data_IF_096721243811
#
_entry.id   IF_096721243811
#
_cell.length_a   1.000
_cell.length_b   1.000
_cell.length_c   1.000
_cell.angle_alpha   90.00
_cell.angle_beta   90.00
_cell.angle_gamma   90.00
#
_symmetry.space_group_name_H-M   'P 1'
#
loop_
_entity.id
_entity.type
_entity.pdbx_description
1 polymer ?
#
# COMPACT_ATOMS: atom_id res chain seq x y z
N UNK A 1 -15.43 16.86 9.06
CA UNK A 1 -16.02 15.64 8.97
C UNK A 1 -14.71 15.12 9.80
N UNK A 2 -14.42 14.20 10.87
CA UNK A 2 -13.75 13.86 11.18
C UNK A 2 -12.80 13.05 10.75
N UNK A 3 -11.57 12.98 10.37
CA UNK A 3 -10.35 12.32 9.99
C UNK A 3 -9.62 11.71 11.16
N UNK A 4 -10.58 11.37 12.02
CA UNK A 4 -10.23 10.69 12.90
C UNK A 4 -9.70 8.98 12.62
N UNK A 5 -8.42 8.67 12.14
CA UNK A 5 -8.76 7.19 12.49
C UNK A 5 -8.43 6.09 10.57
N UNK A 6 -8.09 7.34 9.67
CA UNK A 6 -7.95 7.21 8.51
C UNK A 6 -6.69 7.52 8.28
N UNK A 7 -5.65 6.55 7.97
CA UNK A 7 -3.87 7.23 7.57
C UNK A 7 -3.60 6.35 6.30
N UNK A 8 -2.88 7.27 5.58
CA UNK A 8 -2.44 6.97 4.37
C UNK A 8 -0.95 6.45 4.41
N UNK A 9 -0.99 5.37 3.46
CA UNK A 9 0.36 4.53 3.32
C UNK A 9 0.56 4.12 2.66
N UNK A 10 1.96 4.03 1.72
CA UNK A 10 2.39 3.64 0.44
C UNK A 10 3.43 2.38 0.21
N UNK A 11 3.16 1.52 -0.66
CA UNK A 11 3.70 0.65 -0.91
C UNK A 11 4.16 0.15 -2.05
N UNK A 12 6.00 -0.19 -2.50
CA UNK A 12 6.03 -0.65 -3.75
C UNK A 12 5.39 -2.75 -3.68
N UNK A 13 5.22 -3.20 -5.29
CA UNK A 13 4.78 -4.42 -4.96
C UNK A 13 6.18 -4.98 -5.40
N UNK A 14 6.42 -5.80 -4.20
CA UNK A 14 7.65 -6.50 -4.78
C UNK A 14 7.81 -8.14 -4.98
N UNK A 15 6.69 -8.22 -5.27
CA UNK A 15 6.49 -9.61 -6.16
C UNK A 15 4.96 -9.83 -6.41
N UNK A 16 4.83 -11.04 -6.77
CA UNK A 16 3.43 -11.80 -7.15
C UNK A 16 2.97 -11.69 -5.82
N UNK A 17 1.19 -11.62 -5.87
CA UNK A 17 0.41 -11.71 -5.08
C UNK A 17 -0.22 -13.05 -5.30
N UNK A 18 -0.22 -13.62 -4.06
CA UNK A 18 -1.13 -15.60 -3.72
C UNK A 18 -2.78 -15.00 -4.08
N UNK A 19 -2.96 -16.05 -5.13
CA UNK A 19 -4.74 -15.78 -5.62
C UNK A 19 -5.17 -15.95 -4.79
N UNK A 20 -6.73 -16.18 -4.17
CA UNK A 20 -7.63 -16.73 -2.97
C UNK A 20 -8.56 -17.36 -3.86
N UNK A 21 -9.31 -18.23 -3.09
CA UNK A 21 -10.37 -18.79 -4.06
C UNK A 21 -11.31 -17.90 -4.61
N UNK A 22 -11.34 -16.84 -4.32
CA UNK A 22 -12.39 -15.64 -4.79
C UNK A 22 -11.92 -14.70 -5.96
N UNK A 23 -10.56 -15.53 -6.77
CA UNK A 23 -9.91 -15.37 -7.82
C UNK A 23 -9.65 -13.41 -7.37
N UNK A 24 -9.16 -13.26 -5.95
CA UNK A 24 -8.36 -12.30 -5.67
C UNK A 24 -6.88 -12.12 -5.15
N UNK A 25 -5.92 -11.45 -5.92
CA UNK A 25 -4.87 -11.46 -5.01
C UNK A 25 -4.17 -10.83 -4.10
N UNK A 26 -3.80 -11.22 -2.82
CA UNK A 26 -3.20 -10.48 -1.94
C UNK A 26 -2.45 -10.52 -1.78
N UNK A 27 -1.78 -9.30 -0.88
CA UNK A 27 -0.39 -8.87 -0.77
C UNK A 27 -0.04 -8.48 0.86
N UNK A 28 0.92 -8.59 0.86
CA UNK A 28 1.47 -8.37 2.25
C UNK A 28 2.74 -7.47 2.15
N UNK A 29 2.18 -6.45 2.50
CA UNK A 29 3.70 -5.37 1.77
C UNK A 29 4.31 -4.39 3.06
N UNK A 30 5.77 -4.20 3.31
CA UNK A 30 6.35 -3.30 3.84
C UNK A 30 5.61 -1.70 3.50
N UNK A 31 4.99 -0.94 4.21
CA UNK A 31 4.03 0.58 3.89
C UNK A 31 4.93 1.70 4.43
N UNK A 32 4.99 2.56 4.38
CA UNK A 32 5.05 3.82 5.13
C UNK A 32 4.39 4.85 4.82
N UNK A 33 3.61 5.74 5.80
CA UNK A 33 2.95 6.19 6.01
C UNK A 33 3.80 8.13 5.66
N UNK A 34 3.01 8.98 5.16
CA UNK A 34 3.44 10.36 5.18
C UNK A 34 5.07 10.27 5.53
N UNK A 35 4.92 10.14 6.82
CA UNK A 35 6.52 10.28 7.47
C UNK A 35 7.33 9.64 7.43
N UNK A 36 6.97 8.44 6.66
CA UNK A 36 8.21 7.28 6.70
C UNK A 36 8.17 6.24 7.50
N UNK A 37 7.23 5.98 8.29
CA UNK A 37 7.15 5.47 9.27
C UNK A 37 6.55 3.89 8.88
N UNK A 38 7.11 2.92 9.05
CA UNK A 38 7.16 1.21 8.55
C UNK A 38 5.73 1.16 9.45
N UNK A 39 5.02 0.52 8.37
CA UNK A 39 3.82 -0.56 8.90
C UNK A 39 3.68 -1.86 8.04
N UNK A 40 3.56 -2.86 8.39
CA UNK A 40 3.06 -3.98 7.10
C UNK A 40 1.55 -4.31 7.21
N UNK A 41 1.25 -3.51 5.73
CA UNK A 41 0.07 -3.65 5.94
C UNK A 41 -0.69 -4.40 4.69
N UNK A 42 -1.63 -5.52 4.61
CA UNK A 42 -2.23 -6.44 4.05
C UNK A 42 -3.35 -5.83 3.25
N UNK A 43 -3.49 -6.30 1.75
CA UNK A 43 -4.28 -5.67 0.97
C UNK A 43 -4.41 -7.21 -0.15
N UNK A 44 -6.18 -6.43 -0.88
CA UNK A 44 -6.11 -7.49 -2.15
C UNK A 44 -6.81 -6.86 -3.58
N UNK A 45 -6.56 -6.70 -4.38
CA UNK A 45 -6.69 -6.36 -5.39
C UNK A 45 -7.51 -7.84 -7.06
N UNK A 46 -8.22 -7.19 -7.68
CA UNK A 46 -8.92 -7.94 -8.83
C UNK A 46 -7.92 -8.48 -10.00
N UNK A 47 -6.83 -8.43 -10.30
CA UNK A 47 -5.50 -8.45 -11.42
C UNK A 47 -4.60 -8.66 -10.08
N UNK A 48 -3.37 -9.35 -11.05
CA UNK A 48 -2.23 -9.31 -10.48
C UNK A 48 -1.31 -7.64 -10.85
N UNK A 49 -0.81 -7.25 -9.63
CA UNK A 49 -0.03 -5.95 -9.78
C UNK A 49 1.30 -6.31 -10.24
N UNK A 50 1.99 -5.17 -10.99
CA UNK A 50 3.24 -5.32 -11.79
C UNK A 50 4.37 -4.94 -10.44
N UNK A 51 5.02 -5.84 -10.38
CA UNK A 51 6.18 -5.85 -9.07
C UNK A 51 7.24 -4.40 -9.85
N UNK A 52 7.40 -3.47 -9.44
CA UNK A 52 8.21 -2.60 -8.83
C UNK A 52 6.71 -1.31 -9.23
N UNK A 53 5.50 -1.83 -9.19
CA UNK A 53 4.71 -0.59 -9.21
C UNK A 53 4.12 -0.03 -7.67
N UNK A 54 4.04 1.37 -7.60
CA UNK A 54 3.79 1.65 -6.17
C UNK A 54 2.54 1.90 -5.95
N UNK A 55 2.01 1.37 -4.53
CA UNK A 55 0.51 1.82 -4.66
C UNK A 55 0.12 2.46 -2.93
N UNK A 56 -0.93 3.77 -3.53
CA UNK A 56 -1.13 4.27 -1.93
C UNK A 56 -2.36 3.58 -1.40
N UNK A 57 -2.53 3.35 0.14
CA UNK A 57 -3.66 2.42 0.61
C UNK A 57 -3.80 3.27 1.55
N UNK A 58 -5.27 3.19 2.05
CA UNK A 58 -5.83 3.94 2.65
C UNK A 58 -6.24 2.87 3.54
N UNK A 59 -6.19 3.53 5.19
CA UNK A 59 -5.78 2.37 6.18
C UNK A 59 -6.78 2.53 6.96
N UNK A 60 -7.43 2.15 7.97
CA UNK A 60 -8.06 2.23 8.95
C UNK A 60 -8.15 0.88 10.20
N UNK A 61 -7.90 1.69 11.76
CA UNK A 61 -7.63 0.77 12.88
C UNK A 61 -8.62 -0.20 12.70
N UNK A 62 -10.00 -0.50 12.22
CA UNK A 62 -10.56 -1.69 12.59
C UNK A 62 -10.57 -2.75 11.13
N UNK A 63 -10.57 -1.61 9.99
CA UNK A 63 -11.05 -2.65 8.62
C UNK A 63 -9.87 -2.69 7.73
N UNK A 64 -8.48 -1.93 8.33
CA UNK A 64 -7.27 -2.28 7.95
C UNK A 64 -7.27 -1.45 6.59
N UNK A 65 -7.05 -2.40 5.34
CA UNK A 65 -6.81 -1.13 3.98
C UNK A 65 -7.99 -1.51 3.47
N UNK A 66 -9.06 -0.04 3.46
CA UNK A 66 -10.09 -0.26 3.07
C UNK A 66 -10.11 0.23 0.76
N UNK A 67 -9.25 0.62 0.98
CA UNK A 67 -9.11 1.34 -0.81
C UNK A 67 -7.41 1.50 -1.16
N UNK A 68 -7.33 1.32 -2.10
CA UNK A 68 -6.08 1.91 -2.83
C UNK A 68 -6.17 1.96 -4.02
N UNK A 69 -5.21 2.25 -4.47
CA UNK A 69 -4.67 3.37 -6.14
C UNK A 69 -3.16 2.68 -6.51
N UNK A 70 -3.03 2.09 -7.76
CA UNK A 70 -1.99 2.93 -8.12
C UNK A 70 -1.21 4.51 -8.50
N UNK A 71 0.45 4.60 -8.14
CA UNK A 71 0.78 5.84 -8.05
C UNK A 71 2.22 5.43 -8.57
N UNK A 72 2.83 6.82 -9.00
CA UNK A 72 3.50 6.69 -9.47
C UNK A 72 5.26 7.99 -8.10
N UNK A 73 5.95 7.16 -8.48
CA UNK A 73 7.23 7.42 -7.78
C UNK A 73 7.61 8.67 -7.31
N UNK A 74 7.02 9.84 -8.18
CA UNK A 74 6.67 11.23 -7.87
C UNK A 74 5.52 11.56 -6.72
N UNK A 75 4.48 10.83 -6.93
CA UNK A 75 3.37 10.99 -6.21
C UNK A 75 3.57 10.77 -4.32
N UNK A 76 4.55 9.90 -4.44
CA UNK A 76 5.41 9.45 -2.95
C UNK A 76 5.41 10.68 -2.22
N UNK A 77 5.15 10.75 -0.58
CA UNK A 77 5.95 11.95 -0.06
C UNK A 77 7.57 11.88 0.39
N UNK A 78 8.07 12.53 0.28
CA UNK A 78 9.10 12.54 0.13
C UNK A 78 10.12 11.73 1.32
N UNK A 79 9.81 11.77 2.43
CA UNK A 79 9.87 10.55 3.59
C UNK A 79 9.80 9.51 2.62
N UNK A 80 8.99 9.04 1.96
CA UNK A 80 8.88 7.48 1.75
C UNK A 80 9.70 7.11 0.23
N UNK A 81 9.78 8.11 -0.09
CA UNK A 81 10.92 8.03 -1.47
C UNK A 81 11.89 7.87 -1.35
N UNK A 82 12.55 8.54 0.06
CA UNK A 82 13.65 8.25 0.71
C UNK A 82 13.96 6.77 1.10
N UNK A 83 12.69 6.24 1.92
CA UNK A 83 13.00 4.61 1.84
C UNK A 83 13.47 3.97 0.78
N UNK A 84 12.72 4.15 -0.36
CA UNK A 84 12.81 3.74 -1.33
C UNK A 84 14.27 3.97 -2.31
N UNK A 85 15.07 4.80 -2.17
CA UNK A 85 15.96 4.95 -2.25
C UNK A 85 17.53 5.09 -1.68
N UNK A 86 17.33 4.24 -0.49
CA UNK A 86 18.49 3.83 0.64
C UNK A 86 19.52 2.69 0.18
#
# INVERSE_FOLDING_TARGET
ETSAGKTIYYAMITGLGVQDENGRYKYELTSYNEGGNEKKLGFSAGKQLREGAYVQLYHTLIRGVTYWKEVTFAELPKAVQEQYQQ
#
